data_IF_325617893225
#
_entry.id   IF_325617893225
#
_cell.length_a   1.000
_cell.length_b   1.000
_cell.length_c   1.000
_cell.angle_alpha   90.00
_cell.angle_beta   90.00
_cell.angle_gamma   90.00
#
_symmetry.space_group_name_H-M   'P 1'
#
loop_
_entity.id
_entity.type
_entity.pdbx_description
1 polymer ?
#
# COMPACT_ATOMS: atom_id res chain seq x y z
N UNK A 1 -12.70 -1.53 8.22
CA UNK A 1 -13.43 -0.39 7.54
C UNK A 1 -14.29 -0.41 9.02
N UNK A 2 -15.48 -1.17 9.00
CA UNK A 2 -16.18 -0.09 9.89
C UNK A 2 -15.94 0.35 11.26
N UNK A 3 -14.90 -0.32 11.71
CA UNK A 3 -14.56 0.12 13.14
C UNK A 3 -13.95 1.74 12.70
N UNK A 4 -13.34 2.27 12.17
CA UNK A 4 -12.48 3.75 11.60
C UNK A 4 -13.54 4.29 12.10
N UNK A 5 -14.80 4.26 10.89
CA UNK A 5 -16.25 5.00 10.69
C UNK A 5 -17.24 5.16 12.58
N UNK A 6 -16.50 4.20 13.28
CA UNK A 6 -17.23 3.96 14.46
C UNK A 6 -16.70 4.87 15.34
N UNK A 7 -15.38 4.82 15.00
CA UNK A 7 -14.56 5.99 16.05
C UNK A 7 -14.75 7.37 15.73
N UNK A 8 -14.75 7.72 14.28
CA UNK A 8 -15.27 8.99 13.33
C UNK A 8 -16.36 9.53 13.98
N UNK A 9 -17.52 8.64 13.96
CA UNK A 9 -18.91 8.80 14.55
C UNK A 9 -18.80 9.24 16.03
N UNK A 10 -18.13 8.09 16.83
CA UNK A 10 -17.92 8.82 17.79
C UNK A 10 -17.50 9.84 18.37
N UNK A 11 -16.22 10.90 17.91
CA UNK A 11 -15.75 11.58 18.01
C UNK A 11 -15.75 13.07 16.92
N UNK A 12 -17.72 12.82 16.64
CA UNK A 12 -18.44 13.65 15.88
C UNK A 12 -17.99 14.65 14.94
N UNK A 13 -17.29 13.41 13.88
CA UNK A 13 -16.92 13.99 12.88
C UNK A 13 -18.32 14.10 11.60
N UNK A 14 -17.93 15.06 10.80
CA UNK A 14 -19.11 14.94 10.25
C UNK A 14 -19.19 13.88 8.53
N UNK A 15 -20.85 14.05 8.76
CA UNK A 15 -21.12 13.08 7.33
C UNK A 15 -20.96 13.17 6.13
N UNK A 16 -20.50 14.01 5.65
CA UNK A 16 -19.55 14.21 4.67
C UNK A 16 -18.21 13.77 4.89
N UNK A 17 -17.39 14.46 5.85
CA UNK A 17 -16.12 13.89 6.01
C UNK A 17 -15.68 12.42 5.69
N UNK A 18 -16.68 11.65 6.75
CA UNK A 18 -16.45 10.34 6.74
C UNK A 18 -17.10 9.78 5.46
N UNK A 19 -17.62 10.55 4.61
CA UNK A 19 -17.80 9.82 3.32
C UNK A 19 -17.11 9.95 2.38
N UNK A 20 -16.42 11.21 2.49
CA UNK A 20 -14.97 11.33 1.65
C UNK A 20 -13.91 10.14 2.25
N UNK A 21 -13.66 10.01 3.13
CA UNK A 21 -12.86 9.20 4.03
C UNK A 21 -12.76 8.08 3.24
N UNK A 22 -14.64 7.56 3.53
CA UNK A 22 -14.91 5.74 2.63
C UNK A 22 -14.78 6.08 1.62
N UNK A 23 -14.76 7.03 0.93
CA UNK A 23 -14.42 7.35 -1.01
C UNK A 23 -13.02 6.96 -1.18
N UNK A 24 -12.15 7.80 -0.46
CA UNK A 24 -10.70 7.65 -0.20
C UNK A 24 -9.69 6.24 0.22
N UNK A 25 -10.54 5.91 1.53
CA UNK A 25 -10.04 4.75 1.83
C UNK A 25 -10.45 3.36 1.06
N UNK A 26 -11.17 3.37 0.17
CA UNK A 26 -12.42 2.15 -1.08
C UNK A 26 -10.75 2.12 -2.29
N UNK A 27 -10.76 3.61 -2.69
CA UNK A 27 -9.93 3.25 -4.01
C UNK A 27 -8.29 3.14 -3.52
N UNK A 28 -7.64 3.07 -2.52
CA UNK A 28 -6.29 3.33 -2.26
C UNK A 28 -5.57 2.04 -0.91
N UNK A 29 -5.75 1.11 -0.98
CA UNK A 29 -6.26 0.02 0.05
C UNK A 29 -5.56 0.11 1.10
N UNK A 30 -5.80 1.56 1.40
CA UNK A 30 -4.77 2.18 2.77
C UNK A 30 -5.00 1.15 3.90
N UNK A 31 -4.14 0.91 4.22
CA UNK A 31 -4.07 -0.12 6.27
C UNK A 31 -4.20 0.96 7.10
N UNK A 32 -5.42 1.65 8.00
CA UNK A 32 -5.08 2.59 8.61
C UNK A 32 -4.18 2.76 9.58
N UNK A 33 -3.79 3.87 9.67
CA UNK A 33 -2.36 3.60 10.46
C UNK A 33 -2.51 2.94 12.12
N UNK A 34 -3.45 2.92 12.54
CA UNK A 34 -3.87 2.38 14.07
C UNK A 34 -3.73 0.89 13.86
N UNK A 35 -4.28 -0.13 12.25
CA UNK A 35 -3.89 -0.99 12.28
C UNK A 35 -3.05 -1.87 11.88
N UNK A 36 -2.03 -0.88 11.58
CA UNK A 36 0.00 -0.77 11.38
C UNK A 36 0.27 -0.89 12.87
N UNK A 37 -0.03 -0.04 13.55
CA UNK A 37 -0.04 0.38 15.39
C UNK A 37 -0.26 -0.80 15.93
N UNK A 38 -1.59 -1.48 15.41
CA UNK A 38 -2.07 -2.98 16.20
C UNK A 38 -1.15 -4.08 16.14
N UNK A 39 -0.89 -4.38 14.28
CA UNK A 39 0.44 -5.30 13.95
C UNK A 39 1.30 -5.14 14.57
N UNK A 40 2.26 -3.78 14.81
CA UNK A 40 3.42 -3.62 15.23
C UNK A 40 3.74 -3.77 17.27
N UNK A 41 2.47 -3.56 17.26
CA UNK A 41 2.26 -3.37 18.69
C UNK A 41 1.76 -4.72 19.10
N UNK A 42 1.21 -5.65 18.65
CA UNK A 42 0.88 -7.07 18.57
C UNK A 42 2.34 -7.50 18.24
N UNK A 43 3.20 -7.31 17.48
CA UNK A 43 4.76 -7.47 17.40
C UNK A 43 5.50 -7.66 18.38
N UNK A 44 5.42 -6.41 18.86
CA UNK A 44 6.25 -5.76 20.26
C UNK A 44 5.79 -6.99 21.40
N UNK A 45 4.56 -6.81 21.79
CA UNK A 45 4.12 -8.21 22.81
C UNK A 45 4.70 -9.04 22.47
N UNK A 46 4.47 -9.55 21.71
CA UNK A 46 4.70 -11.34 21.00
C UNK A 46 6.34 -11.48 21.07
N UNK A 47 6.83 -10.56 20.73
CA UNK A 47 8.45 -10.29 21.42
C UNK A 47 8.48 -10.29 23.04
N UNK A 48 7.98 -9.53 23.26
CA UNK A 48 8.11 -9.57 24.78
C UNK A 48 8.01 -10.92 25.32
N UNK A 49 6.46 -11.44 25.17
CA UNK A 49 6.66 -12.95 25.89
C UNK A 49 7.12 -13.83 25.41
N UNK A 50 8.28 -13.55 24.19
CA UNK A 50 9.35 -14.97 23.94
C UNK A 50 10.64 -14.62 24.24
N UNK A 51 10.92 -13.27 24.94
CA UNK A 51 11.93 -12.66 25.96
C UNK A 51 11.57 -13.61 26.99
N UNK A 52 10.61 -13.54 27.42
CA UNK A 52 10.23 -13.48 29.09
C UNK A 52 10.15 -15.20 29.01
N UNK A 53 9.00 -15.68 27.78
CA UNK A 53 9.42 -17.36 27.64
C UNK A 53 11.10 -18.10 28.05
N UNK A 54 11.46 -17.22 27.01
CA UNK A 54 13.37 -17.59 26.80
C UNK A 54 14.09 -17.48 28.07
N UNK A 55 13.46 -16.24 29.27
CA UNK A 55 14.07 -16.35 30.49
C UNK A 55 13.52 -17.73 31.30
N UNK A 56 12.47 -17.69 31.16
CA UNK A 56 11.41 -18.88 31.82
C UNK A 56 12.84 -20.37 31.35
N UNK A 57 12.59 -20.13 30.30
CA UNK A 57 13.86 -21.94 29.73
C UNK A 57 14.90 -21.59 29.91
N UNK A 58 15.57 -20.79 30.55
CA UNK A 58 16.88 -20.80 31.71
C UNK A 58 17.11 -20.83 32.68
N UNK A 59 15.93 -19.97 33.66
CA UNK A 59 15.69 -20.66 34.51
C UNK A 59 15.29 -22.25 35.23
N UNK A 60 14.53 -22.45 34.16
CA UNK A 60 14.14 -23.92 34.15
C UNK A 60 15.34 -24.81 34.04
N UNK A 61 16.04 -24.33 32.98
CA UNK A 61 17.52 -25.32 32.80
C UNK A 61 18.53 -24.92 33.69
N UNK A 62 18.32 -24.43 34.74
CA UNK A 62 19.39 -23.81 35.98
C UNK A 62 18.98 -24.98 36.90
N UNK A 63 17.64 -24.94 37.09
CA UNK A 63 16.97 -26.26 37.98
C UNK A 63 16.80 -27.27 37.71
N UNK A 64 17.06 -27.47 36.10
CA UNK A 64 16.97 -29.41 35.70
C UNK A 64 18.34 -29.75 35.41
N UNK A 65 19.29 -28.86 35.51
CA UNK A 65 20.75 -28.90 35.00
C UNK A 65 21.55 -30.30 35.35
N UNK A 66 20.86 -31.30 36.30
CA UNK A 66 21.33 -32.51 36.10
C UNK A 66 20.75 -33.59 35.99
N UNK A 67 19.69 -33.26 34.75
CA UNK A 67 19.22 -34.00 33.86
C UNK A 67 18.99 -33.53 32.89
N UNK A 68 19.99 -34.40 32.33
CA UNK A 68 20.81 -34.42 30.79
C UNK A 68 19.60 -34.26 30.10
N UNK A 69 18.54 -35.12 29.74
CA UNK A 69 17.09 -35.41 28.68
C UNK A 69 16.51 -33.79 28.82
N UNK A 70 15.83 -33.44 30.18
CA UNK A 70 15.17 -31.77 30.33
C UNK A 70 16.40 -30.68 29.81
N UNK A 71 17.55 -30.81 30.18
CA UNK A 71 18.67 -29.79 29.64
C UNK A 71 18.89 -29.93 28.22
N UNK A 72 18.88 -31.19 27.42
CA UNK A 72 18.65 -30.74 26.15
C UNK A 72 17.58 -30.73 25.59
N UNK A 73 16.24 -31.00 25.90
CA UNK A 73 14.56 -30.35 25.48
C UNK A 73 14.70 -28.93 25.53
N UNK A 74 15.11 -28.47 26.92
CA UNK A 74 15.32 -26.78 27.21
C UNK A 74 16.12 -26.24 25.99
N UNK A 75 17.57 -26.82 26.02
CA UNK A 75 18.17 -26.01 24.82
C UNK A 75 17.83 -25.91 23.53
N UNK A 76 16.85 -27.08 22.94
CA UNK A 76 16.07 -27.28 21.46
C UNK A 76 15.07 -26.35 21.42
N UNK A 77 14.48 -26.34 23.00
CA UNK A 77 13.02 -25.08 22.69
C UNK A 77 13.58 -24.13 22.60
N UNK A 78 14.66 -23.14 23.44
CA UNK A 78 15.24 -21.85 23.07
C UNK A 78 15.81 -21.61 22.09
N UNK A 79 16.70 -22.45 21.22
CA UNK A 79 16.35 -22.80 19.89
C UNK A 79 15.81 -22.74 18.91
N UNK A 80 14.79 -23.26 19.17
CA UNK A 80 12.96 -23.15 18.29
C UNK A 80 12.51 -21.66 18.54
N UNK A 81 12.40 -21.50 19.66
CA UNK A 81 12.00 -19.88 19.92
C UNK A 81 12.82 -19.20 19.25
N UNK A 82 14.03 -18.91 19.08
CA UNK A 82 14.80 -17.88 18.55
C UNK A 82 14.78 -18.12 16.92
N UNK A 83 14.50 -19.03 16.43
CA UNK A 83 14.53 -19.34 15.05
C UNK A 83 12.83 -18.98 14.63
N UNK A 84 11.47 -18.91 15.12
CA UNK A 84 10.45 -18.86 15.47
C UNK A 84 10.48 -16.92 14.96
N UNK A 85 10.86 -16.53 16.53
CA UNK A 85 10.97 -15.03 16.33
C UNK A 85 11.59 -14.24 15.18
N UNK A 86 12.74 -15.20 14.68
CA UNK A 86 13.41 -14.24 13.63
C UNK A 86 12.54 -14.84 12.08
N UNK A 87 11.95 -15.72 12.30
CA UNK A 87 10.83 -16.58 10.79
C UNK A 87 9.91 -15.33 11.00
N UNK A 88 9.28 -14.95 11.85
CA UNK A 88 7.82 -13.97 12.39
C UNK A 88 8.42 -12.56 11.58
N UNK A 89 9.42 -11.99 12.44
CA UNK A 89 9.76 -10.75 12.07
C UNK A 89 10.61 -10.71 10.41
N UNK A 90 10.91 -11.12 10.17
CA UNK A 90 11.19 -11.57 8.68
C UNK A 90 9.57 -11.60 7.75
N UNK A 91 8.71 -12.78 8.12
CA UNK A 91 7.07 -12.36 7.50
C UNK A 91 6.44 -11.52 7.35
N UNK A 92 6.71 -10.67 8.44
CA UNK A 92 6.26 -9.18 8.79
C UNK A 92 6.60 -8.05 8.32
N UNK A 93 7.96 -8.34 7.97
CA UNK A 93 8.67 -6.99 7.29
C UNK A 93 8.49 -7.51 5.51
N UNK A 94 8.50 -8.57 5.11
CA UNK A 94 8.50 -8.88 3.91
C UNK A 94 7.19 -8.61 3.69
N UNK A 95 5.73 -8.88 4.32
CA UNK A 95 4.71 -8.75 4.08
C UNK A 95 4.06 -7.22 3.92
N UNK A 96 4.77 -6.83 5.08
CA UNK A 96 5.08 -4.58 5.10
C UNK A 96 5.76 -4.65 3.79
N UNK A 97 6.58 -4.40 3.54
CA UNK A 97 7.24 -4.09 2.52
C UNK A 97 6.68 -5.09 0.89
N UNK A 98 6.36 -5.74 0.54
CA UNK A 98 5.77 -6.02 -0.63
C UNK A 98 4.13 -5.77 -0.62
N UNK A 99 3.33 -5.42 0.62
CA UNK A 99 2.09 -4.52 0.31
C UNK A 99 2.47 -3.39 -0.46
N UNK A 100 3.04 -2.03 0.40
CA UNK A 100 4.16 -1.31 0.16
C UNK A 100 4.39 -0.98 -1.47
N UNK A 101 5.55 -2.12 -1.49
CA UNK A 101 6.00 -1.86 -3.03
C UNK A 101 4.64 -2.25 -4.01
N UNK A 102 3.74 -3.04 -3.87
CA UNK A 102 2.44 -2.89 -4.38
C UNK A 102 1.64 -1.84 -4.32
N UNK A 103 1.37 -1.49 -3.76
CA UNK A 103 0.39 0.06 -3.75
C UNK A 103 1.78 0.89 -4.20
N UNK A 104 2.61 1.29 -4.32
CA UNK A 104 3.38 2.45 -5.04
C UNK A 104 3.58 2.16 -6.67
N UNK A 105 3.53 0.44 -7.09
CA UNK A 105 3.23 0.17 -8.14
C UNK A 105 2.06 0.63 -9.01
N UNK A 106 1.34 0.30 -8.03
CA UNK A 106 -0.33 0.26 -8.92
C UNK A 106 -0.81 2.00 -8.86
N UNK A 107 -0.55 2.38 -8.09
CA UNK A 107 -0.38 4.33 -7.51
C UNK A 107 0.11 4.60 -8.86
N UNK A 108 1.39 4.21 -9.49
CA UNK A 108 2.26 3.80 -10.48
C UNK A 108 1.39 4.20 -11.88
N UNK A 109 0.40 3.16 -12.28
CA UNK A 109 -0.12 2.51 -13.16
C UNK A 109 0.99 1.50 -13.98
N UNK A 110 1.71 0.98 -13.24
CA UNK A 110 2.31 -0.49 -13.71
C UNK A 110 1.54 -1.32 -14.07
N UNK A 111 1.74 -1.78 -15.09
CA UNK A 111 0.96 -2.85 -16.09
C UNK A 111 1.17 -4.67 -15.52
N UNK A 112 2.65 -4.39 -14.94
CA UNK A 112 3.62 -5.77 -14.30
C UNK A 112 3.31 -5.95 -13.21
N UNK A 113 2.80 -5.29 -11.71
CA UNK A 113 2.96 -5.41 -10.60
C UNK A 113 4.03 -6.57 -10.10
N UNK A 114 3.58 -7.59 -10.43
CA UNK A 114 4.26 -8.82 -9.56
C UNK A 114 5.68 -8.90 -10.46
N UNK A 115 6.05 -8.41 -11.95
CA UNK A 115 7.55 -8.28 -12.52
C UNK A 115 8.18 -6.95 -11.88
N UNK A 116 7.83 -6.19 -11.76
CA UNK A 116 8.26 -4.83 -10.64
C UNK A 116 8.63 -5.40 -9.66
N UNK A 117 8.07 -5.95 -8.66
CA UNK A 117 7.73 -6.04 -7.20
C UNK A 117 9.81 -6.90 -7.25
N UNK A 118 10.07 -7.84 -7.93
CA UNK A 118 11.10 -8.42 -7.96
C UNK A 118 12.62 -7.15 -8.23
N UNK A 119 12.39 -6.18 -8.63
CA UNK A 119 13.00 -5.28 -8.96
C UNK A 119 13.81 -4.27 -7.67
N UNK A 120 13.10 -4.16 -6.90
CA UNK A 120 13.03 -3.23 -5.94
C UNK A 120 14.34 -4.22 -4.64
N UNK A 121 15.35 -3.58 -4.38
CA UNK A 121 15.98 -4.16 -3.33
C UNK A 121 15.72 -4.01 -1.68
N UNK A 122 14.92 -5.02 -1.27
CA UNK A 122 14.46 -5.18 -0.70
C UNK A 122 15.57 -4.76 1.14
N UNK A 123 16.74 -5.05 1.20
CA UNK A 123 17.71 -4.95 1.81
C UNK A 123 17.92 -3.24 1.95
N UNK A 124 17.75 -2.47 1.41
CA UNK A 124 18.19 -1.16 1.35
C UNK A 124 16.76 -0.43 2.03
N UNK A 125 15.33 -1.21 2.00
CA UNK A 125 14.05 -0.35 2.35
C UNK A 125 13.73 -0.22 3.84
N UNK A 126 13.79 0.23 4.60
CA UNK A 126 13.99 0.39 6.10
C UNK A 126 12.42 0.64 6.00
N UNK A 127 11.38 0.39 7.17
CA UNK A 127 10.11 0.60 7.57
C UNK A 127 10.50 1.32 8.58
N UNK A 128 9.94 2.65 8.62
CA UNK A 128 10.02 3.60 9.73
C UNK A 128 8.97 3.19 10.71
N UNK A 129 8.86 4.01 11.88
CA UNK A 129 7.78 3.67 12.66
C UNK A 129 6.48 4.34 12.08
N UNK A 130 6.59 5.44 11.48
CA UNK A 130 5.57 5.69 11.21
C UNK A 130 4.57 4.63 9.98
N UNK A 131 5.20 3.84 9.67
CA UNK A 131 4.66 2.83 8.59
C UNK A 131 5.07 3.24 7.17
N UNK A 132 5.67 4.46 7.14
CA UNK A 132 6.31 4.89 5.77
C UNK A 132 7.53 3.83 5.51
N UNK A 133 8.09 3.52 4.07
CA UNK A 133 9.24 2.79 3.96
C UNK A 133 10.26 4.16 3.30
N UNK A 134 11.39 4.15 4.13
CA UNK A 134 12.85 4.86 3.69
C UNK A 134 12.98 4.02 2.51
N UNK A 135 13.84 5.18 1.18
CA UNK A 135 14.23 4.21 -0.31
C UNK A 135 13.00 3.48 -0.99
N UNK A 136 11.83 3.82 -0.48
CA UNK A 136 10.59 2.87 -1.68
C UNK A 136 10.88 3.97 -2.97
N UNK A 137 10.43 5.61 -2.26
CA UNK A 137 10.09 5.90 -3.41
C UNK A 137 11.25 6.68 -4.69
N UNK A 138 12.71 6.50 -3.90
CA UNK A 138 13.77 6.26 -4.74
C UNK A 138 14.14 5.09 -5.79
N UNK A 139 13.61 4.24 -5.20
CA UNK A 139 13.78 2.73 -6.15
C UNK A 139 12.92 3.03 -7.01
N UNK A 140 11.79 3.64 -6.47
CA UNK A 140 10.32 3.51 -7.67
C UNK A 140 10.53 4.52 -8.96
N UNK A 141 10.96 5.62 -8.31
CA UNK A 141 11.46 6.30 -9.73
C UNK A 141 12.39 6.31 -10.58
N UNK A 142 13.74 5.53 -9.74
CA UNK A 142 14.57 4.61 -10.56
C UNK A 142 13.97 3.61 -11.63
N UNK A 143 12.96 2.95 -10.99
CA UNK A 143 12.28 1.48 -11.86
C UNK A 143 11.32 2.12 -12.76
N UNK A 144 10.57 3.58 -12.51
CA UNK A 144 9.71 4.17 -13.55
C UNK A 144 10.64 4.67 -15.04
N UNK A 145 12.00 5.15 -14.42
CA UNK A 145 12.64 5.63 -15.46
C UNK A 145 13.44 4.87 -16.10
N UNK A 146 13.65 3.45 -15.57
CA UNK A 146 14.40 2.28 -16.55
C UNK A 146 13.65 1.37 -17.25
N UNK A 147 12.08 1.75 -16.81
CA UNK A 147 11.32 0.61 -17.29
C UNK A 147 9.90 1.56 -17.65
N UNK A 148 10.37 2.63 -18.16
CA UNK A 148 8.99 3.12 -18.97
C UNK A 148 7.58 2.46 -19.49
N UNK A 149 7.99 1.78 -20.03
CA UNK A 149 6.97 0.97 -21.13
C UNK A 149 6.75 0.32 -20.54
N UNK A 150 6.65 -0.42 -18.48
CA UNK A 150 5.95 -0.97 -18.10
C UNK A 150 5.03 -0.37 -17.30
N UNK A 151 5.32 0.93 -17.81
CA UNK A 151 3.86 1.77 -17.25
C UNK A 151 3.03 2.48 -18.13
N UNK A 152 1.71 2.59 -17.52
CA UNK A 152 0.68 3.47 -18.19
C UNK A 152 1.40 4.86 -18.92
N UNK A 153 0.82 5.00 -19.79
CA UNK A 153 1.52 7.06 -20.08
C UNK A 153 0.06 7.30 -20.07
N UNK A 154 0.21 8.31 -19.74
CA UNK A 154 -1.12 9.57 -19.33
C UNK A 154 -1.24 9.75 -20.96
N UNK A 155 -2.80 9.32 -21.14
CA UNK A 155 -3.63 9.13 -22.77
C UNK A 155 -3.79 10.49 -22.79
N UNK A 156 -3.12 11.15 -23.72
CA UNK A 156 -3.20 12.99 -23.97
C UNK A 156 -4.08 12.19 -25.42
N UNK A 157 -5.63 12.06 -25.17
CA UNK A 157 -6.46 12.26 -26.47
C UNK A 157 -6.41 13.91 -26.62
N UNK A 158 -5.92 13.70 -27.97
CA UNK A 158 -6.92 15.31 -28.95
C UNK A 158 -8.34 15.09 -29.21
N UNK A 159 -8.96 16.00 -28.63
CA UNK A 159 -10.12 15.93 -29.03
C UNK A 159 -10.49 16.12 -30.03
N UNK A 160 -11.11 15.06 -30.56
CA UNK A 160 -11.62 15.28 -32.17
C UNK A 160 -12.16 16.39 -33.12
N UNK A 161 -11.79 16.77 -33.89
CA UNK A 161 -12.37 18.33 -34.50
C UNK A 161 -13.80 17.13 -35.15
N UNK A 162 -14.39 17.55 -33.85
CA UNK A 162 -15.71 17.28 -34.15
C UNK A 162 -16.55 18.60 -35.61
N UNK A 163 -16.63 18.47 -36.44
CA UNK A 163 -16.95 19.81 -37.51
C UNK A 163 -18.52 19.81 -37.71
N UNK A 164 -19.02 19.21 -36.17
CA UNK A 164 -20.63 19.15 -36.49
C UNK A 164 -21.34 19.97 -35.24
N UNK A 165 -20.53 21.09 -35.27
CA UNK A 165 -21.08 22.07 -34.00
C UNK A 165 -20.47 23.50 -33.64
N UNK A 166 -20.03 24.32 -34.50
CA UNK A 166 -19.79 25.68 -34.48
C UNK A 166 -20.57 25.87 -34.88
N UNK A 167 -21.04 27.58 -34.17
CA UNK A 167 -22.05 27.96 -34.14
C UNK A 167 -21.62 29.14 -35.78
N UNK A 168 -20.49 29.44 -36.04
CA UNK A 168 -20.23 29.29 -37.06
C UNK A 168 -20.84 28.70 -38.51
N UNK A 169 -21.08 27.58 -38.69
CA UNK A 169 -21.67 26.99 -39.70
C UNK A 169 -23.55 26.88 -39.99
N UNK A 170 -23.67 27.34 -38.93
CA UNK A 170 -25.37 27.39 -38.38
C UNK A 170 -25.66 29.05 -39.32
N UNK A 171 -24.79 29.92 -39.07
CA UNK A 171 -24.79 31.35 -39.46
C UNK A 171 -24.37 31.48 -40.72
N UNK A 172 -23.75 30.93 -41.33
CA UNK A 172 -23.35 30.46 -42.81
C UNK A 172 -24.60 29.84 -43.90
N UNK A 173 -25.39 28.88 -42.78
CA UNK A 173 -25.78 28.10 -43.73
C UNK A 173 -27.57 29.42 -43.83
N UNK A 174 -27.86 29.76 -42.51
CA UNK A 174 -29.02 30.69 -42.41
C UNK A 174 -28.72 32.12 -43.12
N UNK A 175 -27.54 32.53 -43.23
CA UNK A 175 -26.90 33.57 -44.52
C UNK A 175 -27.32 33.15 -45.45
N UNK A 176 -26.77 31.70 -46.37
CA UNK A 176 -26.94 31.49 -47.48
C UNK A 176 -28.40 31.17 -48.22
N UNK A 177 -29.11 30.56 -46.97
CA UNK A 177 -30.58 30.26 -47.28
C UNK A 177 -31.26 31.36 -47.57
N UNK A 178 -31.17 32.57 -46.73
CA UNK A 178 -31.72 34.24 -46.41
C UNK A 178 -31.47 34.63 -48.14
N UNK A 179 -29.67 34.43 -48.48
CA UNK A 179 -29.99 35.19 -49.78
C UNK A 179 -30.77 34.69 -50.85
N UNK A 180 -30.88 33.11 -50.79
CA UNK A 180 -31.52 32.56 -51.76
C UNK A 180 -32.65 32.81 -51.73
N UNK A 181 -33.49 32.99 -51.14
CA UNK A 181 -35.19 33.39 -50.63
C UNK A 181 -35.11 34.98 -50.86
N UNK A 182 -33.99 35.75 -50.62
CA UNK A 182 -34.27 37.33 -50.95
C UNK A 182 -33.90 37.60 -52.83
N UNK A 183 -32.77 36.69 -53.10
CA UNK A 183 -32.74 36.91 -54.97
C UNK A 183 -33.84 36.62 -55.48
N UNK A 184 -34.30 37.94 -55.83
CA UNK A 184 -35.15 37.90 -57.06
C UNK A 184 -34.82 37.54 -58.35
N UNK A 185 -34.96 36.70 -58.97
CA UNK A 185 -35.33 37.09 -60.49
C UNK A 185 -36.14 37.50 -60.97
#
# INVERSE_FOLDING_TARGET
MEWLIKLLEKHGASAELIAAIKEDTKNQNYIPKERFDEVNNSLKELKGQLAERDKQLKELGEKVKDNEELTKQIQALQEANKKAAADYEAKIRNITLDNAIKQKLTEGKAKYTDLLMSKFDREKLKIKDDGSIEGLEEQFNAIKESYKDLFEQPISGKTPINSGGSPQGEELIRTQIANAINGKF
#
